data_IF_299189269444
#
_entry.id   IF_299189269444
#
_cell.length_a   1.000
_cell.length_b   1.000
_cell.length_c   1.000
_cell.angle_alpha   90.00
_cell.angle_beta   90.00
_cell.angle_gamma   90.00
#
_symmetry.space_group_name_H-M   'P 1'
#
loop_
_entity.id
_entity.type
_entity.pdbx_description
1 polymer ?
#
# COMPACT_ATOMS: atom_id res chain seq x y z
N UNK A 1 10.10 -5.56 1.44
CA UNK A 1 11.10 -5.79 0.42
C UNK A 1 12.46 -5.89 0.47
N UNK A 2 13.12 -6.52 0.09
CA UNK A 2 15.00 -6.28 0.29
C UNK A 2 15.89 -6.47 -0.86
N UNK A 3 16.81 -5.71 -0.84
CA UNK A 3 18.17 -6.06 -2.29
C UNK A 3 19.58 -5.80 -1.50
N UNK A 4 20.18 -6.27 -2.02
CA UNK A 4 21.80 -6.49 -1.48
C UNK A 4 22.58 -6.80 -2.51
N UNK A 5 24.23 -6.15 -2.22
CA UNK A 5 24.98 -6.42 -2.84
C UNK A 5 26.02 -6.28 -2.27
N UNK A 6 27.24 -7.16 -2.72
CA UNK A 6 29.02 -7.01 -2.02
C UNK A 6 29.95 -7.03 -2.92
N UNK A 7 30.80 -6.56 -2.90
CA UNK A 7 32.27 -6.42 -3.46
C UNK A 7 33.43 -7.06 -2.58
N UNK A 8 34.31 -8.04 -3.27
CA UNK A 8 35.69 -8.06 -2.55
C UNK A 8 36.89 -7.38 -3.13
N UNK A 9 37.49 -6.56 -2.51
CA UNK A 9 38.65 -6.04 -2.72
C UNK A 9 40.34 -6.47 -1.82
N UNK A 10 40.79 -7.03 -2.36
CA UNK A 10 41.72 -8.12 -1.43
C UNK A 10 41.09 -8.71 -0.67
N UNK A 11 41.73 -8.75 0.62
CA UNK A 11 41.07 -9.22 2.11
C UNK A 11 39.77 -8.28 2.43
N UNK A 12 39.38 -7.51 1.72
CA UNK A 12 38.18 -6.29 2.17
C UNK A 12 36.84 -7.01 1.24
N UNK A 13 35.65 -7.25 2.35
CA UNK A 13 34.73 -6.94 1.98
C UNK A 13 33.52 -6.38 2.44
N UNK A 14 32.80 -6.24 1.29
CA UNK A 14 32.20 -4.91 1.31
C UNK A 14 30.67 -5.82 1.12
N UNK A 15 29.76 -5.38 2.08
CA UNK A 15 28.53 -6.23 1.37
C UNK A 15 27.24 -4.89 2.26
N UNK A 16 26.15 -4.52 1.58
CA UNK A 16 25.23 -3.38 1.23
C UNK A 16 24.15 -3.94 1.25
N UNK A 17 23.18 -3.39 2.23
CA UNK A 17 21.58 -4.30 2.09
C UNK A 17 20.54 -2.82 2.28
N UNK A 18 19.75 -3.06 1.49
CA UNK A 18 18.56 -1.91 1.48
C UNK A 18 17.40 -2.54 1.75
N UNK A 19 16.21 -2.14 2.42
CA UNK A 19 15.37 -2.98 2.64
C UNK A 19 13.93 -1.76 2.71
N UNK A 20 13.18 -2.13 1.95
CA UNK A 20 11.84 -0.72 1.91
C UNK A 20 10.79 -2.00 2.63
N UNK A 21 10.39 -1.41 3.88
CA UNK A 21 9.31 -1.66 4.66
C UNK A 21 7.72 -1.49 4.68
N UNK A 22 6.80 -2.12 5.16
CA UNK A 22 5.09 -2.12 4.70
C UNK A 22 4.66 -0.34 5.20
N UNK A 23 5.58 0.24 6.20
CA UNK A 23 5.35 1.61 6.66
C UNK A 23 5.94 2.23 5.77
N UNK A 24 6.78 2.03 4.62
CA UNK A 24 7.38 2.35 3.64
C UNK A 24 8.44 3.36 3.89
N UNK A 25 9.07 3.33 4.91
CA UNK A 25 10.39 3.65 5.17
C UNK A 25 11.34 2.61 4.72
N UNK A 26 12.50 3.15 4.74
CA UNK A 26 14.13 2.41 4.08
C UNK A 26 15.01 2.83 4.74
N UNK A 27 15.63 1.32 4.77
CA UNK A 27 17.05 0.99 5.96
C UNK A 27 17.78 0.66 4.77
N UNK A 28 19.10 1.35 4.63
CA UNK A 28 20.01 1.30 3.85
C UNK A 28 21.41 0.98 5.32
N UNK A 29 21.88 -0.35 5.05
CA UNK A 29 23.34 -0.81 6.06
C UNK A 29 23.90 -0.89 5.02
N UNK A 30 25.60 -0.98 5.60
CA UNK A 30 26.77 -1.11 4.69
C UNK A 30 27.45 -2.22 6.36
N UNK A 31 28.00 -2.88 5.67
CA UNK A 31 29.05 -4.23 6.81
C UNK A 31 30.46 -4.06 5.84
N UNK A 32 31.61 -3.23 6.22
CA UNK A 32 32.96 -4.01 5.88
C UNK A 32 33.51 -5.12 6.63
N UNK A 33 34.07 -6.09 6.07
CA UNK A 33 34.75 -6.49 7.06
C UNK A 33 36.03 -7.49 5.92
N UNK A 34 37.37 -7.64 6.96
CA UNK A 34 38.27 -8.65 6.39
C UNK A 34 37.62 -10.28 6.53
N UNK A 35 37.88 -10.90 4.94
CA UNK A 35 37.58 -11.94 5.16
C UNK A 35 38.24 -13.49 5.38
N UNK A 36 39.11 -12.64 6.00
CA UNK A 36 40.02 -13.74 7.23
C UNK A 36 39.84 -13.31 8.79
N UNK A 37 38.56 -12.40 8.74
CA UNK A 37 38.28 -12.18 10.43
C UNK A 37 36.71 -11.64 10.29
N UNK A 38 35.93 -12.44 10.02
CA UNK A 38 34.71 -12.02 8.90
C UNK A 38 33.57 -11.31 10.60
N UNK A 39 33.94 -11.84 11.16
CA UNK A 39 33.11 -11.53 13.02
C UNK A 39 33.42 -10.32 13.56
N UNK A 40 34.06 -9.49 12.79
CA UNK A 40 34.74 -8.36 13.76
C UNK A 40 34.82 -7.45 12.36
N UNK A 41 33.46 -6.38 11.68
CA UNK A 41 33.72 -5.37 10.92
C UNK A 41 34.45 -4.31 11.12
N UNK A 42 35.15 -4.15 10.01
CA UNK A 42 36.09 -3.33 10.24
C UNK A 42 35.25 -1.81 9.91
N UNK A 43 33.82 -1.74 9.51
CA UNK A 43 33.00 -0.52 9.44
C UNK A 43 31.56 -0.78 9.61
N UNK A 44 30.33 -0.06 9.99
CA UNK A 44 29.32 -0.52 10.07
C UNK A 44 28.53 0.80 9.78
N UNK A 45 27.68 1.26 8.84
CA UNK A 45 26.86 2.66 8.31
C UNK A 45 25.23 1.67 8.63
N UNK A 46 24.34 2.85 8.75
CA UNK A 46 23.09 2.71 8.94
C UNK A 46 22.59 3.92 8.44
N UNK A 47 21.99 3.64 7.34
CA UNK A 47 21.08 5.36 6.53
C UNK A 47 19.73 4.93 6.84
N UNK A 48 18.60 5.95 7.12
CA UNK A 48 17.79 5.27 6.91
C UNK A 48 16.48 6.48 6.87
N UNK A 49 15.67 6.65 5.74
CA UNK A 49 14.37 7.22 5.59
C UNK A 49 13.10 6.67 6.10
N UNK A 50 13.05 7.90 6.96
CA UNK A 50 11.56 7.50 7.71
C UNK A 50 10.28 7.56 6.80
N UNK A 51 8.85 6.74 7.32
CA UNK A 51 7.76 6.64 6.56
C UNK A 51 7.55 8.08 6.27
N UNK A 52 6.60 8.27 5.19
CA UNK A 52 6.58 9.33 4.00
C UNK A 52 5.38 10.21 5.07
N UNK A 53 5.29 11.80 4.70
CA UNK A 53 4.68 12.11 5.68
C UNK A 53 3.25 12.07 4.57
N UNK A 54 2.23 12.80 5.07
CA UNK A 54 0.63 12.39 4.83
C UNK A 54 0.83 13.79 3.22
N UNK A 55 0.29 13.58 2.34
CA UNK A 55 -0.01 14.21 0.75
C UNK A 55 -1.03 15.32 1.25
N UNK A 56 -0.40 16.88 0.35
CA UNK A 56 -1.76 17.33 0.42
C UNK A 56 -2.61 17.12 -1.06
N UNK A 57 -3.67 17.81 -1.03
CA UNK A 57 -4.80 17.71 -1.81
C UNK A 57 -4.25 17.19 -3.75
N UNK A 58 -3.76 18.33 -4.19
CA UNK A 58 -2.81 18.81 -5.18
C UNK A 58 -2.16 17.28 -6.08
N UNK A 59 -1.38 16.51 -4.86
CA UNK A 59 -0.25 15.59 -5.18
C UNK A 59 -1.27 14.31 -5.30
N UNK A 60 -2.46 14.26 -4.45
CA UNK A 60 -3.44 13.15 -4.39
C UNK A 60 -3.94 13.21 -5.63
N UNK A 61 -4.53 14.44 -5.77
CA UNK A 61 -5.13 14.63 -7.19
C UNK A 61 -4.42 14.16 -8.55
N UNK A 62 -3.34 14.65 -8.47
CA UNK A 62 -2.61 14.45 -9.73
C UNK A 62 -1.88 12.95 -9.60
N UNK A 63 -2.00 12.13 -8.04
CA UNK A 63 -1.81 10.84 -8.31
C UNK A 63 -2.88 10.03 -8.72
N UNK A 64 -4.12 10.30 -8.32
CA UNK A 64 -5.50 9.71 -8.76
C UNK A 64 -5.26 9.64 -10.59
N UNK A 65 -5.43 11.15 -11.14
CA UNK A 65 -5.22 11.03 -12.14
C UNK A 65 -4.12 10.08 -13.29
N UNK A 66 -3.06 10.19 -12.33
CA UNK A 66 -1.94 9.01 -13.26
C UNK A 66 -2.67 7.67 -13.43
N UNK A 67 -2.86 7.59 -11.95
CA UNK A 67 -3.04 5.83 -11.97
C UNK A 67 -4.44 5.10 -11.86
N UNK A 68 -5.61 5.74 -11.19
CA UNK A 68 -6.82 5.23 -10.76
C UNK A 68 -7.22 4.92 -11.97
N UNK A 69 -7.91 5.43 -13.11
CA UNK A 69 -8.26 4.68 -14.10
C UNK A 69 -7.96 3.53 -14.82
N UNK A 70 -6.94 3.58 -14.99
CA UNK A 70 -6.21 2.34 -15.78
C UNK A 70 -6.09 0.94 -14.45
N UNK A 71 -5.99 1.72 -13.44
CA UNK A 71 -6.01 0.30 -12.26
C UNK A 71 -7.52 -0.05 -12.40
N UNK A 72 -8.47 0.67 -12.05
CA UNK A 72 -9.83 0.42 -11.84
C UNK A 72 -10.33 -0.13 -13.27
N UNK A 73 -9.50 0.15 -14.30
CA UNK A 73 -10.36 -0.83 -15.44
C UNK A 73 -9.12 -2.03 -15.72
N UNK A 74 -8.17 -2.16 -15.26
CA UNK A 74 -7.49 -3.41 -15.04
C UNK A 74 -8.21 -4.15 -14.47
N UNK A 75 -8.79 -3.87 -13.42
CA UNK A 75 -9.34 -4.92 -12.59
C UNK A 75 -11.29 -5.41 -13.04
N UNK A 76 -11.66 -4.62 -13.23
CA UNK A 76 -13.01 -4.10 -14.26
C UNK A 76 -12.95 -5.62 -15.41
N UNK A 77 -11.74 -5.41 -16.03
CA UNK A 77 -11.41 -6.34 -17.66
C UNK A 77 -11.48 -7.66 -17.05
N UNK A 78 -11.54 -8.21 -15.87
CA UNK A 78 -11.49 -9.55 -15.42
C UNK A 78 -13.28 -9.90 -15.19
N UNK A 79 -13.95 -8.66 -15.26
CA UNK A 79 -15.53 -9.31 -14.85
C UNK A 79 -16.08 -9.89 -15.97
N UNK A 80 -16.79 -11.01 -15.67
CA UNK A 80 -17.18 -11.81 -16.96
C UNK A 80 -16.29 -13.00 -17.90
N UNK A 81 -15.04 -11.96 -17.45
CA UNK A 81 -14.37 -12.78 -18.78
C UNK A 81 -13.79 -14.29 -18.17
N UNK A 82 -14.48 -15.47 -17.16
CA UNK A 82 -14.18 -16.73 -16.85
C UNK A 82 -12.83 -16.84 -16.23
N UNK A 83 -12.30 -15.36 -16.53
CA UNK A 83 -10.63 -15.84 -15.58
C UNK A 83 -10.24 -14.70 -14.28
N UNK A 84 -9.72 -15.58 -13.55
CA UNK A 84 -8.79 -15.19 -12.45
C UNK A 84 -7.48 -13.88 -12.98
N UNK A 85 -7.41 -13.28 -12.20
CA UNK A 85 -6.25 -12.39 -12.23
C UNK A 85 -5.09 -12.91 -11.74
N UNK A 86 -3.80 -13.06 -12.43
CA UNK A 86 -2.70 -13.89 -11.37
C UNK A 86 -3.26 -15.35 -11.14
N UNK A 87 -2.90 -15.77 -10.08
CA UNK A 87 -3.20 -16.82 -9.62
C UNK A 87 -4.29 -17.16 -8.96
N UNK A 88 -5.26 -16.34 -9.08
CA UNK A 88 -6.67 -15.83 -8.22
C UNK A 88 -6.64 -16.07 -6.59
N UNK A 89 -5.19 -15.22 -6.31
CA UNK A 89 -5.04 -14.33 -4.80
C UNK A 89 -6.10 -13.28 -4.53
N UNK A 90 -6.95 -12.76 -3.57
CA UNK A 90 -7.50 -11.14 -3.34
C UNK A 90 -6.06 -10.13 -3.88
N UNK A 91 -4.76 -10.30 -3.63
CA UNK A 91 -4.08 -10.03 -3.66
C UNK A 91 -3.15 -9.23 -5.00
N UNK A 92 -3.42 -10.79 -5.69
CA UNK A 92 -2.79 -10.67 -7.20
C UNK A 92 -3.66 -9.46 -8.33
N UNK A 93 -4.72 -9.06 -7.83
CA UNK A 93 -5.70 -8.15 -8.86
C UNK A 93 -4.79 -6.84 -8.50
N UNK A 94 -4.63 -6.40 -7.14
CA UNK A 94 -3.75 -4.78 -6.84
C UNK A 94 -2.20 -5.06 -6.97
N UNK A 95 -1.83 -6.08 -7.02
CA UNK A 95 -0.33 -6.33 -7.17
C UNK A 95 -0.18 -6.28 -8.95
N UNK A 96 -0.99 -7.04 -9.98
CA UNK A 96 -0.53 -7.11 -11.13
C UNK A 96 -0.77 -6.08 -11.54
N UNK A 97 -2.16 -4.82 -11.55
CA UNK A 97 -2.61 -3.69 -11.64
C UNK A 97 -1.76 -2.35 -11.14
N UNK A 98 -0.57 -2.30 -9.90
CA UNK A 98 0.81 -1.90 -10.07
C UNK A 98 1.56 -1.77 -11.02
N UNK A 99 1.77 -3.20 -11.14
CA UNK A 99 2.76 -3.77 -11.87
C UNK A 99 2.35 -3.64 -13.51
N UNK A 100 1.37 -3.13 -13.98
CA UNK A 100 0.95 -2.98 -15.18
C UNK A 100 2.19 -1.57 -15.80
N UNK A 101 2.01 -0.37 -15.05
CA UNK A 101 2.79 0.56 -15.22
C UNK A 101 4.13 0.35 -15.55
N UNK A 102 4.97 -1.00 -14.61
CA UNK A 102 6.28 -1.05 -14.90
C UNK A 102 7.01 -0.93 -16.44
N UNK A 103 5.94 -1.41 -17.71
CA UNK A 103 6.32 -1.50 -18.66
C UNK A 103 6.16 -0.03 -19.88
N UNK A 104 5.65 1.04 -18.72
CA UNK A 104 5.77 2.24 -19.73
C UNK A 104 6.84 3.49 -18.95
N UNK A 105 7.79 3.79 -19.25
CA UNK A 105 8.83 4.23 -18.97
C UNK A 105 8.67 6.00 -18.70
N UNK A 106 7.45 6.49 -19.45
CA UNK A 106 7.13 7.67 -18.90
C UNK A 106 6.18 8.20 -17.91
N UNK A 107 5.72 6.80 -17.05
CA UNK A 107 4.90 7.33 -16.39
C UNK A 107 5.40 6.70 -14.71
N UNK A 108 5.82 7.77 -14.05
CA UNK A 108 6.65 7.78 -12.67
C UNK A 108 6.75 6.05 -12.24
N UNK A 109 6.99 5.16 -11.57
CA UNK A 109 6.59 3.96 -11.46
C UNK A 109 5.46 4.57 -9.62
N UNK A 110 4.76 3.71 -9.77
CA UNK A 110 3.25 3.84 -8.48
C UNK A 110 4.53 2.72 -7.30
N UNK A 111 4.06 3.07 -5.92
CA UNK A 111 4.96 2.20 -5.05
C UNK A 111 4.33 0.80 -5.08
N UNK A 112 5.20 -0.19 -5.19
CA UNK A 112 4.65 -1.66 -5.11
C UNK A 112 3.86 -2.02 -4.04
N UNK A 113 2.69 -3.17 -4.32
CA UNK A 113 2.59 -3.83 -3.22
C UNK A 113 3.41 -4.35 -2.40
N UNK A 114 3.74 -3.75 -0.84
CA UNK A 114 4.59 -4.34 0.01
C UNK A 114 3.41 -4.73 1.12
N UNK A 115 3.02 -6.03 1.62
CA UNK A 115 2.96 -6.39 2.67
C UNK A 115 1.38 -6.34 2.38
N UNK A 116 0.52 -4.91 3.25
CA UNK A 116 -0.95 -4.56 3.50
C UNK A 116 -0.47 -2.84 2.63
N UNK A 117 0.80 -2.67 2.14
CA UNK A 117 0.35 -1.28 2.01
C UNK A 117 1.07 -1.55 0.51
N UNK A 118 -0.22 -0.48 -0.48
CA UNK A 118 -0.19 0.17 -1.76
C UNK A 118 -0.40 1.49 -2.13
N UNK A 119 0.31 2.38 -1.61
CA UNK A 119 0.68 3.45 -1.67
C UNK A 119 0.39 4.22 -1.05
N UNK A 120 0.12 5.69 -0.88
CA UNK A 120 0.00 7.00 -0.06
C UNK A 120 -1.51 6.12 1.04
N UNK A 121 -1.51 5.73 2.32
CA UNK A 121 -2.59 5.67 2.68
C UNK A 121 -3.67 6.94 3.00
N UNK A 122 -4.70 6.87 2.78
CA UNK A 122 -5.87 7.40 2.82
C UNK A 122 -6.88 7.59 3.70
N UNK A 123 -7.31 6.31 4.27
CA UNK A 123 -8.07 5.94 5.67
C UNK A 123 -7.21 4.61 6.13
N UNK A 124 -7.54 4.92 7.43
CA UNK A 124 -7.56 3.70 8.37
C UNK A 124 -9.01 3.74 9.40
N UNK A 125 -9.00 2.11 9.49
CA UNK A 125 -10.36 2.12 10.56
C UNK A 125 -10.51 0.88 10.83
N UNK A 126 -11.31 1.02 12.25
CA UNK A 126 -11.08 -0.50 12.97
C UNK A 126 -12.61 -0.41 13.74
N UNK A 127 -13.18 -1.61 13.72
CA UNK A 127 -14.63 -1.72 14.21
C UNK A 127 -13.86 -3.09 15.67
N UNK A 128 -14.47 -2.93 16.37
CA UNK A 128 -14.67 -3.75 17.80
C UNK A 128 -15.88 -4.07 18.36
N UNK A 129 -16.10 -5.01 19.32
CA UNK A 129 -17.93 -5.14 20.08
C UNK A 129 -18.87 -5.09 19.37
N UNK A 130 -18.44 -6.06 18.07
CA UNK A 130 -19.94 -5.83 17.08
C UNK A 130 -20.23 -4.73 16.40
N UNK A 131 -19.22 -4.00 16.52
CA UNK A 131 -19.64 -2.40 15.79
C UNK A 131 -20.14 -1.55 17.02
N UNK A 132 -19.88 -1.37 18.04
CA UNK A 132 -20.15 -0.32 19.19
C UNK A 132 -19.02 0.23 19.16
N UNK A 133 -17.93 0.28 19.15
CA UNK A 133 -16.75 0.78 19.09
C UNK A 133 -16.37 0.99 17.68
N UNK A 134 -16.08 1.82 16.78
CA UNK A 134 -15.92 2.59 15.19
C UNK A 134 -14.35 3.51 15.43
N UNK A 135 -13.80 3.11 15.19
CA UNK A 135 -12.46 4.28 15.21
C UNK A 135 -12.03 4.08 13.71
N UNK A 136 -11.45 5.46 13.19
CA UNK A 136 -10.39 5.89 12.11
C UNK A 136 -10.23 7.08 11.63
N UNK A 137 -9.22 7.04 10.89
CA UNK A 137 -8.38 8.72 10.85
C UNK A 137 -8.39 8.41 9.34
N UNK A 138 -8.82 9.86 8.86
CA UNK A 138 -8.34 10.27 7.56
C UNK A 138 -7.04 10.60 7.61
N UNK A 139 -6.13 10.90 6.57
CA UNK A 139 -5.04 10.70 6.28
C UNK A 139 -4.84 11.54 4.68
N UNK A 140 -4.06 12.68 4.63
CA UNK A 140 -3.57 13.72 3.58
C UNK A 140 -5.03 14.43 3.23
N UNK A 141 -4.63 15.50 2.50
CA UNK A 141 -5.35 16.52 2.00
C UNK A 141 -6.85 16.08 0.87
N UNK A 142 -6.87 15.01 0.36
CA UNK A 142 -7.95 14.82 -0.65
C UNK A 142 -9.11 14.33 0.39
N UNK A 143 -10.52 14.74 -0.20
CA UNK A 143 -11.49 14.87 0.46
C UNK A 143 -12.54 13.72 0.28
N UNK A 144 -12.23 12.55 -0.58
CA UNK A 144 -12.92 11.27 -1.33
C UNK A 144 -11.92 10.57 -0.82
N UNK A 145 -12.71 9.43 -1.18
CA UNK A 145 -12.06 7.92 -1.47
C UNK A 145 -12.47 7.54 -3.04
N UNK A 146 -11.31 7.68 -4.53
CA UNK A 146 -11.50 7.42 -5.22
C UNK A 146 -11.61 5.86 -5.98
N UNK A 147 -12.02 6.26 -6.65
CA UNK A 147 -12.17 4.95 -8.24
C UNK A 147 -10.50 4.76 -8.41
N UNK A 148 -9.82 3.40 -8.49
CA UNK A 148 -8.85 3.23 -8.26
C UNK A 148 -7.62 2.91 -6.77
N UNK A 149 -8.28 3.74 -5.80
CA UNK A 149 -7.52 3.45 -4.88
C UNK A 149 -8.37 2.06 -4.58
N UNK A 150 -6.97 1.34 -3.61
CA UNK A 150 -6.85 0.18 -3.02
C UNK A 150 -7.50 -0.09 -1.57
N UNK A 151 -8.16 -1.17 -1.14
CA UNK A 151 -8.88 -1.55 -0.01
C UNK A 151 -8.08 -2.80 0.43
N UNK A 152 -7.92 -2.84 1.62
CA UNK A 152 -7.04 -3.66 2.38
C UNK A 152 -7.85 -3.61 3.64
N UNK A 153 -8.29 -5.12 3.85
CA UNK A 153 -8.91 -5.93 5.30
C UNK A 153 -8.26 -6.79 5.66
N UNK A 154 -8.62 -6.68 7.20
CA UNK A 154 -7.78 -7.64 8.14
C UNK A 154 -9.13 -8.27 9.27
N UNK A 155 -9.38 -9.45 9.26
CA UNK A 155 -10.41 -9.68 10.03
C UNK A 155 -11.45 -9.09 9.96
N UNK A 156 -12.23 -8.61 9.34
CA UNK A 156 -13.17 -8.06 9.08
C UNK A 156 -14.45 -8.76 8.80
N UNK A 157 -15.72 -8.01 9.79
CA UNK A 157 -16.78 -8.57 9.66
C UNK A 157 -17.69 -7.54 9.12
N UNK A 158 -18.61 -7.66 8.34
CA UNK A 158 -19.46 -6.92 7.90
C UNK A 158 -21.08 -7.51 7.84
N UNK A 159 -22.15 -6.83 8.85
CA UNK A 159 -22.94 -7.05 8.92
C UNK A 159 -24.07 -6.84 7.81
N UNK A 160 -24.92 -8.19 7.54
CA UNK A 160 -25.69 -7.56 7.10
C UNK A 160 -27.30 -8.18 7.46
N UNK A 161 -28.67 -7.89 6.07
CA UNK A 161 -30.11 -8.21 6.64
C UNK A 161 -29.37 -10.67 6.38
N UNK A 162 -29.70 -10.68 7.84
CA UNK A 162 -30.10 -12.28 8.12
C UNK A 162 -28.27 -12.74 7.82
N UNK A 163 -27.52 -11.92 8.11
CA UNK A 163 -25.96 -12.63 8.12
C UNK A 163 -25.07 -11.75 8.25
N UNK A 164 -24.07 -12.27 7.55
CA UNK A 164 -22.91 -11.89 8.00
C UNK A 164 -22.00 -11.98 7.10
N UNK A 165 -20.84 -10.74 6.41
CA UNK A 165 -19.64 -11.63 5.58
C UNK A 165 -18.20 -11.30 6.65
N UNK A 166 -17.19 -12.57 6.00
CA UNK A 166 -15.65 -12.01 6.59
C UNK A 166 -15.24 -11.70 5.31
N UNK A 167 -14.24 -10.85 5.52
CA UNK A 167 -13.21 -10.37 4.51
C UNK A 167 -11.81 -10.33 5.63
N UNK A 168 -10.82 -10.81 4.41
CA UNK A 168 -9.62 -11.06 5.18
C UNK A 168 -9.65 -12.05 6.79
N UNK A 169 -9.41 -13.52 6.08
CA UNK A 169 -9.40 -14.57 7.32
C UNK A 169 -7.75 -15.07 6.74
N UNK A 170 -6.80 -14.26 7.27
CA UNK A 170 -6.29 -12.89 7.72
C UNK A 170 -6.55 -12.25 6.53
N UNK A 171 -6.18 -11.69 5.58
CA UNK A 171 -5.61 -10.58 5.18
C UNK A 171 -7.22 -10.76 3.48
N UNK A 172 -7.05 -9.34 3.29
CA UNK A 172 -8.12 -9.09 1.65
C UNK A 172 -8.16 -7.88 1.41
N UNK A 173 -7.99 -8.39 -0.12
CA UNK A 173 -7.46 -6.82 -1.09
C UNK A 173 -8.50 -7.04 -2.16
N UNK A 174 -8.94 -5.50 -2.27
CA UNK A 174 -9.95 -5.28 -3.22
C UNK A 174 -9.27 -3.77 -4.26
N UNK A 175 -9.28 -3.42 -5.28
CA UNK A 175 -9.34 -2.55 -6.13
C UNK A 175 -10.87 -1.41 -5.78
N UNK A 176 -10.97 -0.87 -5.51
CA UNK A 176 -12.40 0.35 -5.54
C UNK A 176 -12.45 1.22 -6.56
N UNK A 177 -14.04 1.18 -7.26
CA UNK A 177 -14.43 1.26 -8.57
C UNK A 177 -15.67 1.92 -8.60
N UNK A 178 -15.83 2.62 -7.46
CA UNK A 178 -16.51 4.25 -7.87
C UNK A 178 -15.90 4.94 -6.58
N UNK A 179 -16.29 6.23 -7.12
CA UNK A 179 -15.86 7.28 -6.10
C UNK A 179 -16.44 7.01 -4.70
N UNK A 180 -16.17 7.61 -3.62
CA UNK A 180 -17.14 7.57 -2.72
C UNK A 180 -16.88 9.08 -1.86
N UNK A 181 -17.30 10.25 -1.36
CA UNK A 181 -17.18 10.83 -1.15
C UNK A 181 -17.40 10.83 0.41
N UNK A 182 -17.35 10.33 1.61
CA UNK A 182 -17.49 10.73 3.26
C UNK A 182 -18.59 11.73 3.72
N UNK A 183 -19.40 11.40 4.58
CA UNK A 183 -20.35 12.57 5.10
C UNK A 183 -19.95 13.60 5.39
N UNK A 184 -18.58 13.89 5.69
CA UNK A 184 -18.12 14.66 6.57
C UNK A 184 -16.93 15.14 5.72
N UNK A 185 -16.43 16.40 5.70
CA UNK A 185 -15.87 16.75 4.66
C UNK A 185 -14.37 16.20 5.54
N UNK A 186 -13.66 15.52 5.13
CA UNK A 186 -12.42 15.04 6.27
C UNK A 186 -11.29 15.86 5.84
N UNK A 187 -10.39 16.33 6.85
CA UNK A 187 -9.09 16.83 6.97
C UNK A 187 -8.30 15.85 7.45
N UNK A 188 -6.90 16.21 7.00
CA UNK A 188 -5.51 15.38 7.58
C UNK A 188 -5.59 15.02 9.27
N UNK A 189 -5.69 13.95 9.73
CA UNK A 189 -5.59 13.29 11.02
C UNK A 189 -6.82 13.29 11.62
N UNK A 190 -8.13 13.98 11.25
CA UNK A 190 -9.19 13.73 11.28
C UNK A 190 -9.94 12.46 11.98
N UNK A 191 -10.15 12.03 13.03
CA UNK A 191 -11.35 11.60 13.65
C UNK A 191 -12.02 11.19 12.39
N UNK A 192 -12.45 10.03 11.70
CA UNK A 192 -13.42 9.78 10.80
C UNK A 192 -13.95 8.27 11.25
N UNK A 193 -15.06 7.67 11.48
CA UNK A 193 -15.44 6.69 11.74
C UNK A 193 -15.81 5.48 10.70
N UNK A 194 -15.34 4.57 10.37
CA UNK A 194 -16.13 3.75 9.02
C UNK A 194 -17.58 3.97 8.59
N UNK A 195 -18.72 3.91 9.80
CA UNK A 195 -20.16 4.54 9.34
C UNK A 195 -19.88 5.63 8.55
N UNK A 196 -18.75 6.96 8.71
CA UNK A 196 -19.24 8.06 8.15
C UNK A 196 -18.79 8.19 7.01
N UNK A 197 -17.78 6.49 6.59
CA UNK A 197 -16.72 6.71 5.75
C UNK A 197 -18.29 6.26 4.09
N UNK A 198 -19.15 5.81 4.48
CA UNK A 198 -19.91 5.38 3.17
C UNK A 198 -19.87 3.43 2.35
N UNK A 199 -19.97 3.46 1.50
CA UNK A 199 -19.98 2.51 0.82
C UNK A 199 -18.86 2.47 -0.10
N UNK A 200 -18.57 1.58 -0.04
CA UNK A 200 -17.28 1.36 -1.03
C UNK A 200 -17.48 0.20 -2.05
N UNK A 201 -17.74 0.77 -3.62
CA UNK A 201 -17.81 -0.19 -4.38
C UNK A 201 -16.65 -0.72 -4.73
N UNK A 202 -16.42 -1.98 -4.69
CA UNK A 202 -15.26 -3.02 -5.23
C UNK A 202 -14.87 -3.67 -6.01
N UNK A 203 -13.61 -3.88 -6.73
CA UNK A 203 -13.64 -5.46 -7.42
C UNK A 203 -12.32 -6.31 -6.77
N UNK A 204 -13.17 -7.55 -6.25
CA UNK A 204 -12.73 -8.52 -5.25
C UNK A 204 -12.36 -9.87 -6.35
N UNK A 205 -11.44 -10.22 -5.72
CA UNK A 205 -10.90 -12.03 -6.14
C UNK A 205 -10.83 -12.34 -4.90
N UNK A 206 -10.76 -14.52 -4.83
CA UNK A 206 -10.25 -14.94 -4.20
C UNK A 206 -10.07 -16.33 -4.61
N UNK A 207 -9.51 -17.17 -3.76
CA UNK A 207 -9.52 -18.91 -4.22
C UNK A 207 -10.15 -19.21 -4.93
N UNK A 208 -11.06 -19.65 -5.93
CA UNK A 208 -11.79 -20.18 -6.41
C UNK A 208 -13.28 -19.35 -6.53
N UNK A 209 -13.01 -18.11 -6.15
CA UNK A 209 -13.97 -16.92 -6.77
C UNK A 209 -13.63 -15.96 -7.66
N UNK A 210 -14.14 -16.13 -8.67
CA UNK A 210 -14.06 -15.40 -10.03
C UNK A 210 -14.17 -14.08 -9.58
N UNK A 211 -13.15 -13.24 -10.26
CA UNK A 211 -13.79 -11.48 -10.27
C UNK A 211 -14.82 -11.12 -9.71
N UNK A 212 -15.38 -10.34 -8.56
CA UNK A 212 -16.97 -9.75 -8.99
C UNK A 212 -16.94 -8.40 -8.11
N UNK A 213 -17.86 -7.64 -8.71
CA UNK A 213 -18.18 -6.54 -8.10
C UNK A 213 -18.98 -6.60 -6.97
N UNK A 214 -18.29 -5.79 -5.68
CA UNK A 214 -19.39 -5.74 -4.45
C UNK A 214 -19.65 -4.64 -3.91
N UNK A 215 -20.41 -4.41 -2.89
CA UNK A 215 -20.80 -3.24 -2.33
C UNK A 215 -21.03 -3.37 -0.64
N UNK A 216 -19.96 -2.39 -0.20
CA UNK A 216 -19.25 -2.48 1.64
C UNK A 216 -20.17 -1.62 2.39
N UNK A 217 -21.50 -1.54 2.78
CA UNK A 217 -21.38 -0.67 3.73
C UNK A 217 -21.00 -0.55 4.81
N UNK A 218 -19.43 0.64 5.12
CA UNK A 218 -18.61 0.97 6.07
C UNK A 218 -19.06 0.99 7.63
N UNK A 219 -20.35 1.37 7.37
CA UNK A 219 -21.62 1.21 8.76
C UNK A 219 -22.05 -0.14 9.38
N UNK A 220 -21.73 -0.86 8.37
CA UNK A 220 -22.42 -2.47 8.48
C UNK A 220 -21.20 -2.84 9.24
N UNK A 221 -19.64 -2.09 9.64
CA UNK A 221 -18.31 -2.63 10.37
C UNK A 221 -18.51 -3.46 11.23
N UNK A 222 -18.62 -4.38 12.11
CA UNK A 222 -18.91 -5.24 13.21
C UNK A 222 -17.40 -5.47 13.45
N UNK A 223 -16.12 -6.00 13.31
CA UNK A 223 -15.14 -6.07 13.88
C UNK A 223 -14.01 -6.19 12.82
N UNK A 224 -12.78 -6.25 12.78
CA UNK A 224 -11.27 -6.07 12.15
C UNK A 224 -11.38 -4.59 12.09
N UNK A 225 -10.21 -4.27 10.85
CA UNK A 225 -9.38 -3.40 10.48
C UNK A 225 -9.30 -3.29 9.34
N UNK A 226 -9.27 -2.18 8.60
CA UNK A 226 -9.14 -1.58 7.04
C UNK A 226 -8.54 -0.43 6.78
N UNK A 227 -7.66 -0.26 5.87
CA UNK A 227 -6.73 0.51 5.04
C UNK A 227 -7.35 0.79 3.75
N UNK A 228 -7.25 2.19 3.36
CA UNK A 228 -7.45 2.31 2.09
C UNK A 228 -6.33 3.76 1.36
N UNK A 229 -5.59 2.77 0.33
CA UNK A 229 -4.18 3.17 -0.10
C UNK A 229 -4.82 3.72 -1.52
N UNK A 230 -3.61 5.32 -1.63
CA UNK A 230 -3.72 5.69 -3.38
C UNK A 230 -2.76 5.15 -4.00
N UNK A 231 -2.71 4.78 -4.88
CA UNK A 231 -1.36 4.58 -5.75
C UNK A 231 -0.93 5.97 -5.74
N UNK A 232 0.69 5.93 -5.86
CA UNK A 232 1.54 7.39 -6.03
C UNK A 232 2.90 6.85 -6.82
N UNK A 233 3.39 7.57 -7.05
CA UNK A 233 4.71 7.85 -7.68
C UNK A 233 5.81 7.43 -6.50
N UNK A 234 6.79 6.05 -6.31
CA UNK A 234 7.44 6.03 -5.57
C UNK A 234 8.70 7.22 -5.42
N UNK A 235 9.09 7.76 -6.81
CA UNK A 235 9.66 8.57 -6.91
C UNK A 235 9.03 10.21 -6.12
N UNK A 236 8.36 10.22 -6.64
CA UNK A 236 7.36 11.47 -6.13
C UNK A 236 6.80 11.14 -4.41
N UNK A 237 7.16 10.30 -4.04
CA UNK A 237 6.78 9.66 -2.75
C UNK A 237 7.88 9.90 -1.54
N UNK A 238 8.70 8.79 -2.13
CA UNK A 238 9.83 8.57 -1.33
C UNK A 238 10.88 9.12 -1.55
N UNK A 239 10.79 9.78 -2.70
CA UNK A 239 12.15 10.38 -3.53
C UNK A 239 13.27 9.32 -4.15
N UNK A 240 12.63 7.98 -4.05
CA UNK A 240 13.60 6.98 -4.65
C UNK A 240 12.52 6.17 -6.35
N UNK A 241 13.37 5.94 -6.88
CA UNK A 241 12.67 5.45 -8.17
C UNK A 241 12.60 3.70 -8.26
N UNK A 242 13.13 3.33 -7.20
CA UNK A 242 13.57 2.02 -6.99
C UNK A 242 14.27 1.76 -5.56
N UNK A 243 13.99 0.61 -4.83
CA UNK A 243 15.01 0.27 -3.80
C UNK A 243 16.30 -0.44 -4.83
N UNK A 244 17.39 0.08 -4.47
CA UNK A 244 18.50 0.14 -4.26
C UNK A 244 19.37 -0.21 -3.03
N UNK A 245 20.69 -1.28 -3.77
CA UNK A 245 21.48 -2.00 -1.82
C UNK A 245 22.28 -0.72 -1.17
N UNK A 246 22.38 0.52 -2.28
CA UNK A 246 22.97 1.42 -1.26
C UNK A 246 21.93 2.72 -1.39
N UNK A 247 22.35 3.67 -0.20
CA UNK A 247 20.70 5.11 -0.35
C UNK A 247 21.54 5.99 -1.61
N UNK A 248 20.44 6.52 -1.99
CA UNK A 248 20.87 7.30 -2.85
C UNK A 248 21.76 8.96 -2.40
N UNK A 249 22.60 9.14 -3.53
CA UNK A 249 23.69 10.16 -2.98
C UNK A 249 22.78 11.83 -2.65
N UNK A 250 22.71 12.63 -1.36
CA UNK A 250 22.10 14.04 -1.74
C UNK A 250 20.54 13.69 -1.35
N UNK A 251 20.04 12.12 -1.12
CA UNK A 251 18.71 12.69 -0.86
C UNK A 251 18.01 13.12 0.25
N UNK A 252 17.27 13.89 0.23
CA UNK A 252 16.55 15.07 1.08
C UNK A 252 16.22 14.05 1.99
N UNK A 253 16.20 13.95 3.74
CA UNK A 253 15.52 13.29 4.75
C UNK A 253 16.08 12.38 5.14
N UNK A 254 17.13 11.55 5.08
CA UNK A 254 18.27 10.89 4.99
C UNK A 254 18.52 11.19 6.04
N UNK A 255 18.85 10.03 7.51
CA UNK A 255 19.22 10.22 8.66
C UNK A 255 20.35 8.77 8.85
N UNK A 256 21.79 9.41 9.09
CA UNK A 256 23.01 8.43 9.34
C UNK A 256 22.54 8.62 11.11
N UNK A 257 22.75 6.85 11.30
CA UNK A 257 23.04 6.67 12.56
C UNK A 257 24.22 5.86 13.68
#
# INVERSE_FOLDING_TARGET
>A
MYTSSWSTRGPNKSVNIGVLFSDLSVFWGIVDFLTSNPEYPTNRKAIYLPPPQTCNQATLTEAHETYSESIALFAESFLGSGQHCGRGECWDLANEALNYFKDYDYIPKPVPSISRTHGHLIYEGRATEMGKTLEGRWRGGDNRVRRGDIAEWRKVRIGRPGGFSMLGDPDHTAIIVADMVPRVTPRDGMSLSPAELGILTVIEQSRGQLPERRDYDCSCLEAGEMWIYRPISMEGYLGISQLSATAPYGHAGLREL
#
